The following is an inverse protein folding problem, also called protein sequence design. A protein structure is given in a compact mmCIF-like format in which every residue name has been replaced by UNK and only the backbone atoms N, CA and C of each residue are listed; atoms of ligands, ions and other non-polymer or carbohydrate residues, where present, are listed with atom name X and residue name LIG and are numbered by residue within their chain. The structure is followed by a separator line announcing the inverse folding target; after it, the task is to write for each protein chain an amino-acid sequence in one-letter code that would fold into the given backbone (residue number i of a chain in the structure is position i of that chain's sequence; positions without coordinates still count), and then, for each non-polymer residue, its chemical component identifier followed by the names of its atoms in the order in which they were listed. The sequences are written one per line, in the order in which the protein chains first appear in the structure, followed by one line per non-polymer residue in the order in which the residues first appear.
data_IF_091998742490
#
_entry.id   IF_091998742490
#
_cell.length_a   1.000
_cell.length_b   1.000
_cell.length_c   1.000
_cell.angle_alpha   90.00
_cell.angle_beta   90.00
_cell.angle_gamma   90.00
#
_symmetry.space_group_name_H-M   'P 1'
#
loop_
_entity.id
_entity.type
_entity.pdbx_description
1 polymer ?
#
# COMPACT_ATOMS: atom_id res chain seq x y z
N UNK A 1 -2.97 -3.88 23.76
CA UNK A 1 -3.12 -3.35 22.54
C UNK A 1 -1.76 -2.78 21.94
N UNK A 2 -1.47 -2.87 20.68
CA UNK A 2 -1.06 -2.19 19.48
C UNK A 2 -1.32 -0.73 19.75
N UNK A 3 -0.69 0.07 19.71
CA UNK A 3 -1.00 1.81 19.37
C UNK A 3 -0.88 1.51 17.61
N UNK A 4 -0.91 2.51 17.46
CA UNK A 4 -1.07 3.18 15.66
C UNK A 4 0.41 3.11 15.67
N UNK A 5 1.43 3.44 16.27
CA UNK A 5 2.84 3.52 16.07
C UNK A 5 3.65 2.15 15.95
N UNK A 6 2.95 1.18 16.47
CA UNK A 6 3.68 -0.76 16.45
C UNK A 6 3.09 -0.83 15.55
N UNK A 7 1.59 -0.73 14.99
CA UNK A 7 1.24 -1.35 13.57
C UNK A 7 1.95 -0.73 12.57
N UNK A 8 2.39 0.54 12.50
CA UNK A 8 3.33 0.71 11.58
C UNK A 8 4.55 0.89 11.35
N UNK A 9 5.09 0.28 12.50
CA UNK A 9 6.38 -0.15 13.09
C UNK A 9 6.53 -1.37 12.54
N UNK A 10 5.43 -2.00 13.21
CA UNK A 10 5.72 -4.03 12.47
C UNK A 10 5.25 -4.10 10.97
N UNK A 11 4.62 -2.92 10.08
CA UNK A 11 4.85 -3.01 8.58
C UNK A 11 6.07 -2.99 8.38
N UNK A 12 6.12 -2.25 8.54
CA UNK A 12 7.92 -1.33 8.14
C UNK A 12 9.04 -2.28 8.14
N UNK A 13 8.93 -2.84 9.70
CA UNK A 13 10.36 -3.82 9.85
C UNK A 13 9.89 -5.34 9.14
N UNK A 14 8.78 -5.49 9.26
CA UNK A 14 8.41 -6.53 8.46
C UNK A 14 8.78 -6.70 6.95
N UNK A 15 8.42 -6.06 6.20
CA UNK A 15 9.28 -5.67 4.61
C UNK A 15 10.38 -5.47 4.63
N UNK A 16 10.93 -4.39 5.53
CA UNK A 16 13.00 -4.26 5.80
C UNK A 16 13.33 -5.27 5.62
N UNK A 17 12.86 -6.81 6.61
CA UNK A 17 13.08 -8.07 6.71
C UNK A 17 13.26 -8.55 5.11
N UNK A 18 12.40 -8.64 4.72
CA UNK A 18 11.92 -9.21 3.20
C UNK A 18 12.79 -8.48 1.86
N UNK A 19 13.85 -7.14 2.54
CA UNK A 19 14.22 -6.71 1.61
C UNK A 19 14.54 -5.41 0.51
N UNK A 20 12.81 -5.05 1.39
CA UNK A 20 12.62 -4.07 1.04
C UNK A 20 13.36 -2.32 1.35
N UNK A 21 13.63 -1.53 0.40
CA UNK A 21 14.09 -0.13 1.15
C UNK A 21 12.68 0.63 2.20
N UNK A 22 13.26 0.80 2.90
CA UNK A 22 11.76 1.51 3.71
C UNK A 22 12.08 3.19 3.07
N UNK A 23 11.14 3.58 2.34
CA UNK A 23 11.42 4.80 1.99
C UNK A 23 10.56 5.81 2.60
N UNK A 24 11.09 7.21 3.12
CA UNK A 24 10.03 8.28 3.70
C UNK A 24 8.74 8.63 2.97
N UNK A 25 7.28 9.08 3.73
CA UNK A 25 6.58 9.69 2.87
C UNK A 25 6.82 10.64 2.15
N UNK A 26 6.12 10.73 0.96
CA UNK A 26 6.38 11.77 0.04
C UNK A 26 5.79 13.13 0.72
N UNK A 27 5.56 14.40 0.22
CA UNK A 27 4.71 15.46 0.71
C UNK A 27 3.33 15.09 0.13
N UNK A 28 2.35 16.16 0.60
CA UNK A 28 1.24 15.59 0.41
C UNK A 28 0.55 15.99 -1.40
N UNK A 29 1.43 17.58 -1.36
CA UNK A 29 1.37 17.64 -2.25
C UNK A 29 2.52 17.74 -3.29
N UNK A 30 2.15 16.80 -4.54
CA UNK A 30 3.49 16.54 -5.63
C UNK A 30 4.14 17.37 -6.42
N UNK A 31 5.44 17.53 -6.45
CA UNK A 31 6.29 18.33 -6.95
C UNK A 31 6.30 18.39 -8.27
N UNK A 32 6.04 16.94 -8.98
CA UNK A 32 6.65 16.47 -10.32
C UNK A 32 5.21 16.03 -11.13
N UNK A 33 3.91 16.42 -10.60
CA UNK A 33 3.09 15.80 -11.35
C UNK A 33 2.07 16.83 -11.24
N UNK A 34 1.69 17.94 -12.25
CA UNK A 34 0.51 18.54 -12.33
C UNK A 34 -0.84 18.61 -12.50
N UNK A 35 -1.01 17.11 -12.80
CA UNK A 35 -2.41 16.57 -12.79
C UNK A 35 -3.29 15.82 -11.15
N UNK A 36 -2.06 15.95 -10.44
CA UNK A 36 -2.68 15.50 -8.95
C UNK A 36 -2.28 16.70 -8.08
N UNK A 37 -3.69 17.02 -7.50
CA UNK A 37 -3.97 18.05 -6.48
C UNK A 37 -3.35 17.51 -5.27
N UNK A 38 -3.61 15.93 -4.74
CA UNK A 38 -2.80 15.45 -3.83
C UNK A 38 -2.36 14.40 -3.77
N UNK A 39 -1.13 13.89 -2.85
CA UNK A 39 -0.96 12.46 -2.97
C UNK A 39 -1.95 11.56 -2.37
N UNK A 40 -2.40 10.77 -3.23
CA UNK A 40 -3.85 10.33 -2.37
C UNK A 40 -3.27 8.55 -2.67
N UNK A 41 -1.86 8.30 -2.65
CA UNK A 41 -1.84 6.88 -2.55
C UNK A 41 0.10 7.14 -2.39
N UNK A 42 0.09 5.35 -1.92
CA UNK A 42 1.75 5.64 -1.45
C UNK A 42 2.30 4.88 -2.96
N UNK A 43 1.93 4.72 -3.71
CA UNK A 43 2.74 4.61 -5.29
C UNK A 43 3.42 6.12 -5.89
N UNK A 44 2.14 7.05 -5.67
CA UNK A 44 2.44 8.31 -6.17
C UNK A 44 3.81 8.46 -6.58
N UNK A 45 4.76 8.34 -5.61
CA UNK A 45 6.37 8.93 -5.63
C UNK A 45 6.77 8.24 -6.19
N UNK A 46 6.71 6.83 -6.27
CA UNK A 46 7.54 5.72 -7.41
C UNK A 46 6.65 5.76 -8.42
N UNK A 47 5.60 6.50 -9.27
CA UNK A 47 5.01 6.40 -10.47
C UNK A 47 5.92 6.46 -11.54
N UNK A 48 7.11 6.93 -11.80
CA UNK A 48 8.16 7.13 -12.64
C UNK A 48 8.80 5.54 -12.62
N UNK A 49 9.17 5.17 -11.47
CA UNK A 49 9.71 3.84 -11.14
C UNK A 49 8.53 2.71 -12.07
N UNK A 50 7.62 2.83 -11.75
CA UNK A 50 6.47 1.42 -12.02
C UNK A 50 6.65 1.93 -13.92
N UNK A 51 6.65 3.29 -14.62
CA UNK A 51 6.33 3.57 -15.57
C UNK A 51 7.83 3.35 -16.54
N UNK A 52 8.83 3.09 -16.17
CA UNK A 52 10.56 2.60 -16.51
C UNK A 52 10.85 4.54 -16.47
N UNK A 53 10.82 5.45 -16.44
CA UNK A 53 11.06 6.55 -16.58
C UNK A 53 12.33 7.19 -15.50
N UNK A 54 12.55 6.75 -14.65
CA UNK A 54 13.18 6.37 -13.11
C UNK A 54 14.08 5.33 -13.07
N UNK A 55 15.22 5.07 -12.56
CA UNK A 55 15.90 3.67 -12.26
C UNK A 55 16.02 4.01 -10.40
N UNK A 56 15.60 2.99 -10.18
CA UNK A 56 16.99 3.52 -8.20
C UNK A 56 17.23 2.43 -7.80
N UNK A 57 18.58 2.35 -7.17
CA UNK A 57 19.31 1.44 -6.23
C UNK A 57 18.62 0.04 -5.84
N UNK A 58 17.55 0.31 -5.68
CA UNK A 58 16.56 -0.79 -4.83
C UNK A 58 15.35 -1.15 -5.67
N UNK A 59 14.79 -2.08 -6.07
CA UNK A 59 14.07 -3.08 -6.91
C UNK A 59 12.88 -3.01 -5.59
N UNK A 60 12.73 -2.96 -4.66
CA UNK A 60 11.76 -3.41 -3.15
C UNK A 60 11.53 -2.35 -2.90
N UNK A 61 10.67 -1.66 -2.11
CA UNK A 61 10.16 -0.33 -1.54
C UNK A 61 8.94 -1.18 -0.61
N UNK A 62 8.81 -0.30 0.57
CA UNK A 62 8.01 0.02 1.32
C UNK A 62 7.83 1.47 1.79
N UNK A 63 6.43 1.68 2.46
CA UNK A 63 6.30 2.97 2.91
C UNK A 63 4.97 3.21 3.92
N UNK A 64 4.88 4.74 4.58
CA UNK A 64 3.46 4.76 5.34
C UNK A 64 3.17 6.04 4.70
N UNK A 65 2.45 6.21 3.52
CA UNK A 65 2.55 7.48 2.78
C UNK A 65 1.25 8.55 3.79
N UNK A 66 1.85 9.59 3.75
CA UNK A 66 0.32 10.31 3.70
C UNK A 66 -0.61 10.32 3.20
N UNK A 67 -1.65 10.32 3.05
CA UNK A 67 -2.71 10.42 1.54
C UNK A 67 -4.07 11.26 1.96
N UNK A 68 -4.18 11.97 1.47
CA UNK A 68 -5.36 13.04 1.04
C UNK A 68 -6.70 12.62 0.11
N UNK A 69 -7.55 12.17 0.42
CA UNK A 69 -8.45 11.93 -0.65
C UNK A 69 -10.17 12.85 -0.58
N UNK A 70 -9.66 14.70 -0.79
CA UNK A 70 -10.89 15.64 -0.54
C UNK A 70 -10.83 16.24 -2.19
N UNK A 71 -10.49 15.53 -3.45
CA UNK A 71 -10.76 16.19 -4.66
C UNK A 71 -10.69 15.32 -5.34
N UNK A 72 -10.76 15.64 -6.96
CA UNK A 72 -10.18 14.95 -8.31
C UNK A 72 -10.22 13.61 -8.10
N UNK A 73 -10.30 12.15 -8.93
CA UNK A 73 -10.91 11.01 -8.82
C UNK A 73 -10.94 10.18 -7.97
N UNK A 74 -10.23 10.63 -6.66
CA UNK A 74 -10.33 10.14 -5.57
C UNK A 74 -10.88 10.99 -4.50
N UNK A 75 -12.17 10.45 -4.17
CA UNK A 75 -12.77 11.88 -3.36
C UNK A 75 -13.80 11.49 -2.19
N UNK A 76 -13.36 11.35 -1.09
CA UNK A 76 -13.86 10.52 0.12
C UNK A 76 -14.70 11.41 0.82
N UNK A 77 -14.31 12.78 0.52
CA UNK A 77 -15.37 13.82 1.34
C UNK A 77 -16.88 14.05 1.70
N UNK A 78 -17.41 13.67 0.84
CA UNK A 78 -19.08 13.50 1.16
C UNK A 78 -19.53 12.18 1.64
N UNK A 79 -18.70 11.14 2.32
CA UNK A 79 -18.83 9.68 2.91
C UNK A 79 -18.37 10.04 4.22
N UNK A 80 -17.40 10.97 4.84
CA UNK A 80 -17.04 11.37 6.08
C UNK A 80 -17.52 12.19 7.24
N UNK A 81 -17.52 11.51 8.31
CA UNK A 81 -18.97 11.23 9.29
C UNK A 81 -20.22 10.57 8.73
N UNK A 82 -20.18 9.91 8.17
CA UNK A 82 -21.41 9.19 7.41
C UNK A 82 -21.23 7.76 7.56
N UNK A 83 -19.85 7.14 7.87
CA UNK A 83 -19.35 5.90 7.91
C UNK A 83 -18.28 5.41 9.07
N UNK A 84 -17.91 4.66 9.44
CA UNK A 84 -16.53 4.55 10.17
C UNK A 84 -15.43 4.31 9.58
N UNK A 85 -15.42 4.37 8.30
CA UNK A 85 -14.12 3.89 6.96
C UNK A 85 -13.82 4.78 6.73
N UNK A 86 -14.35 5.77 6.49
CA UNK A 86 -13.86 6.88 5.35
C UNK A 86 -13.29 8.31 5.82
N UNK A 87 -12.35 8.17 5.53
CA UNK A 87 -11.28 9.87 6.07
C UNK A 87 -10.94 10.70 5.12
N UNK A 88 -10.60 11.92 5.05
CA UNK A 88 -9.79 12.70 4.03
C UNK A 88 -8.46 12.66 4.12
N UNK A 89 -8.13 12.34 5.14
CA UNK A 89 -6.23 12.24 5.66
C UNK A 89 -6.63 11.00 6.57
N UNK A 90 -5.38 10.55 5.57
CA UNK A 90 -5.01 9.06 6.62
C UNK A 90 -3.63 8.49 6.05
N UNK A 91 -3.26 7.30 6.55
CA UNK A 91 -1.85 7.00 6.31
C UNK A 91 -2.40 5.83 5.41
N UNK A 92 -1.56 5.66 4.35
CA UNK A 92 -1.21 4.20 3.25
C UNK A 92 -0.37 3.51 3.63
N UNK A 93 -0.34 2.11 4.31
CA UNK A 93 0.75 1.50 4.37
C UNK A 93 1.46 0.80 2.96
N UNK A 94 2.34 0.46 2.16
CA UNK A 94 2.17 -0.12 1.04
C UNK A 94 4.36 -0.63 0.64
N UNK A 95 3.90 -1.62 0.28
CA UNK A 95 5.16 -2.68 -0.50
C UNK A 95 4.69 -2.38 -1.90
N UNK A 96 6.04 -2.54 -3.05
CA UNK A 96 6.20 -2.21 -3.91
C UNK A 96 7.08 -3.01 -4.42
N UNK A 97 7.16 -3.46 -5.57
CA UNK A 97 8.09 -4.40 -6.30
C UNK A 97 8.47 -3.52 -7.98
N UNK A 98 9.43 -3.87 -8.34
CA UNK A 98 9.78 -2.86 -9.88
C UNK A 98 10.56 -3.57 -10.49
N UNK A 99 9.61 -4.46 -11.00
CA UNK A 99 10.39 -5.60 -11.57
C UNK A 99 11.10 -6.83 -10.96
N UNK A 100 10.60 -6.98 -9.91
CA UNK A 100 11.35 -7.88 -9.24
C UNK A 100 10.97 -8.90 -8.60
N UNK A 101 9.45 -8.83 -8.06
CA UNK A 101 8.28 -9.86 -7.55
C UNK A 101 7.18 -9.60 -7.82
N UNK A 102 5.99 -10.62 -7.86
CA UNK A 102 5.08 -10.36 -8.58
C UNK A 102 3.74 -11.38 -7.49
N UNK A 103 2.67 -11.80 -8.20
CA UNK A 103 1.57 -11.62 -7.83
C UNK A 103 1.53 -13.08 -6.86
N UNK A 104 2.13 -13.82 -6.30
CA UNK A 104 3.23 -14.85 -5.59
C UNK A 104 3.28 -14.86 -4.53
N UNK A 105 4.87 -13.83 -4.62
CA UNK A 105 5.28 -13.55 -3.06
C UNK A 105 4.21 -12.34 -2.42
N UNK A 106 3.81 -11.03 -3.74
CA UNK A 106 2.87 -10.42 -3.39
C UNK A 106 1.77 -10.78 -1.94
N UNK A 107 1.00 -11.76 -2.32
CA UNK A 107 0.01 -12.54 -1.71
C UNK A 107 0.67 -13.32 -0.41
N UNK A 108 2.14 -14.12 -0.94
CA UNK A 108 2.68 -14.75 0.75
C UNK A 108 2.65 -13.50 1.21
N UNK A 109 3.19 -12.46 1.03
CA UNK A 109 3.71 -11.24 2.30
C UNK A 109 2.62 -10.53 2.95
N UNK A 110 1.44 -10.33 2.11
CA UNK A 110 0.45 -9.70 2.47
C UNK A 110 -0.43 -11.03 3.65
N UNK A 111 -0.37 -12.19 3.30
CA UNK A 111 -1.08 -13.30 4.38
C UNK A 111 -0.14 -13.19 5.19
N UNK A 112 1.15 -13.37 5.25
CA UNK A 112 1.97 -13.53 6.09
C UNK A 112 1.90 -12.53 7.71
N UNK A 113 2.29 -11.37 6.75
CA UNK A 113 1.98 -10.10 7.66
C UNK A 113 0.41 -10.10 8.35
N UNK A 114 -0.52 -10.58 7.93
CA UNK A 114 -1.91 -9.89 8.27
C UNK A 114 -2.32 -11.03 9.49
N UNK A 115 -1.51 -12.60 9.21
CA UNK A 115 -1.77 -13.78 9.64
C UNK A 115 -1.03 -13.89 10.67
N UNK A 116 0.12 -14.10 10.65
CA UNK A 116 1.44 -14.11 11.35
C UNK A 116 1.51 -12.95 12.84
N UNK A 117 1.88 -12.14 11.86
CA UNK A 117 2.53 -10.79 12.73
C UNK A 117 1.45 -9.75 12.97
N UNK A 118 0.33 -9.43 12.60
CA UNK A 118 -0.67 -9.57 12.92
C UNK A 118 -1.83 -10.04 13.64
N UNK A 119 -1.42 -11.16 13.71
CA UNK A 119 -2.70 -12.50 14.13
C UNK A 119 -3.94 -12.34 14.27
N UNK A 120 -4.23 -11.69 13.03
CA UNK A 120 -5.42 -11.82 12.84
C UNK A 120 -6.46 -13.33 11.96
N UNK A 121 -7.36 -13.98 12.36
CA UNK A 121 -7.88 -15.45 12.55
C UNK A 121 -8.41 -15.49 11.05
N UNK A 122 -7.82 -16.07 10.11
CA UNK A 122 -7.85 -16.62 9.22
C UNK A 122 -9.36 -16.72 8.51
N UNK A 123 -10.21 -17.74 9.21
CA UNK A 123 -11.48 -17.70 9.14
C UNK A 123 -12.54 -16.13 9.27
N UNK A 124 -12.01 -15.63 9.43
CA UNK A 124 -12.30 -13.65 9.39
C UNK A 124 -11.88 -12.99 8.27
N UNK A 125 -11.04 -14.05 7.37
CA UNK A 125 -10.79 -13.20 6.66
C UNK A 125 -11.29 -13.40 4.92
N UNK A 126 -11.59 -12.58 4.05
CA UNK A 126 -12.42 -12.62 2.74
C UNK A 126 -11.13 -12.08 2.00
N UNK A 127 -11.21 -12.57 0.80
CA UNK A 127 -10.15 -12.48 -0.69
C UNK A 127 -11.13 -12.41 -1.49
N UNK A 128 -10.65 -11.32 -2.50
CA UNK A 128 -11.43 -11.04 -3.90
C UNK A 128 -10.31 -10.64 -5.05
N UNK A 129 -10.42 -11.64 -6.54
CA UNK A 129 -9.59 -11.34 -7.34
C UNK A 129 -10.76 -10.86 -8.43
N UNK A 130 -9.95 -10.16 -9.25
CA UNK A 130 -10.99 -9.77 -10.78
C UNK A 130 -11.66 -10.85 -11.23
N UNK A 131 -12.18 -11.00 -12.04
CA UNK A 131 -12.97 -11.99 -12.54
C UNK A 131 -12.29 -12.56 -13.76
N UNK A 132 -11.40 -12.53 -14.58
CA UNK A 132 -10.37 -13.04 -15.23
C UNK A 132 -9.15 -13.05 -14.90
N UNK A 133 -8.61 -13.13 -13.96
CA UNK A 133 -7.49 -12.88 -13.21
C UNK A 133 -7.63 -14.72 -12.55
N UNK A 134 -7.26 -15.76 -13.51
CA UNK A 134 -7.25 -16.59 -12.79
C UNK A 134 -5.75 -17.31 -11.96
N UNK A 135 -4.97 -16.78 -12.59
CA UNK A 135 -3.71 -16.99 -11.63
C UNK A 135 -3.76 -16.47 -10.34
N UNK A 136 -4.35 -15.25 -9.91
CA UNK A 136 -4.94 -14.82 -8.48
C UNK A 136 -5.55 -15.96 -7.90
N UNK A 137 -6.18 -15.96 -8.47
CA UNK A 137 -7.67 -17.36 -7.56
C UNK A 137 -7.30 -18.41 -7.57
N UNK A 138 -5.96 -19.11 -8.09
CA UNK A 138 -5.14 -20.59 -7.94
C UNK A 138 -4.29 -19.96 -7.24
N UNK A 139 -3.51 -19.24 -7.05
CA UNK A 139 -2.17 -19.04 -5.71
C UNK A 139 -3.69 -18.76 -4.78
N UNK A 140 -4.39 -18.19 -4.06
CA UNK A 140 -5.59 -17.92 -2.81
C UNK A 140 -6.20 -19.33 -2.38
N UNK A 141 -5.94 -20.32 -3.60
CA UNK A 141 -6.74 -21.37 -3.33
C UNK A 141 -6.18 -22.81 -2.65
#
# INVERSE_FOLDING_TARGET
MSNLSDIRATFLDFFAAQGHEIVPAAPLVPRNDPTLMFTNAGMVQFKNLFTGQEQRAYQRAASSQKCVRAGGKHNDLDNVGYTARHLTFFEMLGNFSFGDYFKDAAIEFAWQLVTREFGLPASRLCVTVYAEDDEAFDLWR
#
